data_IF_628235788973
#
_entry.id   IF_628235788973
#
_cell.length_a   1.000
_cell.length_b   1.000
_cell.length_c   1.000
_cell.angle_alpha   90.00
_cell.angle_beta   90.00
_cell.angle_gamma   90.00
#
_symmetry.space_group_name_H-M   'P 1'
#
loop_
_entity.id
_entity.type
_entity.pdbx_description
1 polymer ?
#
# COMPACT_ATOMS: atom_id res chain seq x y z
N UNK A 1 2.59 3.34 -8.53
CA UNK A 1 2.89 3.48 -7.17
C UNK A 1 4.20 4.11 -6.48
N UNK A 2 4.59 4.58 -7.82
CA UNK A 2 6.12 5.15 -7.09
C UNK A 2 5.97 6.22 -6.00
N UNK A 3 4.61 7.17 -5.22
CA UNK A 3 4.58 7.68 -4.17
C UNK A 3 5.41 6.64 -2.86
N UNK A 4 4.69 5.36 -2.77
CA UNK A 4 5.42 4.74 -1.90
C UNK A 4 6.10 4.10 -1.88
N UNK A 5 6.82 3.89 -2.86
CA UNK A 5 8.13 3.23 -3.25
C UNK A 5 9.08 4.40 -3.12
N UNK A 6 9.02 5.49 -4.06
CA UNK A 6 10.11 6.49 -3.20
C UNK A 6 10.18 7.17 -2.66
N UNK A 7 11.36 7.18 -1.67
CA UNK A 7 12.18 8.02 -0.38
C UNK A 7 11.49 9.64 -0.69
N UNK A 8 11.76 9.83 -1.19
CA UNK A 8 11.18 11.60 -1.23
C UNK A 8 9.71 11.83 -1.24
N UNK A 9 8.69 10.95 -1.24
CA UNK A 9 7.26 11.12 -0.86
C UNK A 9 7.64 11.50 1.12
N UNK A 10 6.96 12.45 1.28
CA UNK A 10 6.91 12.62 3.04
C UNK A 10 5.49 11.48 3.17
N UNK A 11 5.72 11.47 5.27
CA UNK A 11 4.17 11.03 5.33
C UNK A 11 3.24 10.71 5.05
N UNK A 12 2.92 12.08 5.13
CA UNK A 12 1.14 12.59 4.71
C UNK A 12 0.90 11.73 3.38
N UNK A 13 1.56 11.38 2.64
CA UNK A 13 1.60 11.16 0.98
C UNK A 13 1.35 9.76 1.04
N UNK A 14 1.96 9.14 2.06
CA UNK A 14 2.47 7.91 1.62
C UNK A 14 1.18 7.24 2.17
N UNK A 15 0.69 8.22 3.74
CA UNK A 15 -0.48 7.75 4.39
C UNK A 15 -1.86 7.68 3.75
N UNK A 16 -2.01 9.13 2.78
CA UNK A 16 -3.36 9.38 2.35
C UNK A 16 -3.19 8.26 1.25
N UNK A 17 -2.38 7.62 0.15
CA UNK A 17 -2.10 6.60 -0.19
C UNK A 17 -2.76 5.37 0.20
N UNK A 18 -1.79 4.89 0.91
CA UNK A 18 -2.39 3.88 2.28
C UNK A 18 -3.66 3.92 2.68
N UNK A 19 -4.74 4.98 3.01
CA UNK A 19 -6.09 4.95 3.13
C UNK A 19 -6.89 5.25 1.91
N UNK A 20 -6.21 5.39 0.84
CA UNK A 20 -6.95 4.65 -0.31
C UNK A 20 -6.92 3.86 -0.74
N UNK A 21 -5.67 2.80 -0.21
CA UNK A 21 -5.71 1.39 -0.78
C UNK A 21 -6.95 0.99 -0.03
N UNK A 22 -6.83 0.89 1.38
CA UNK A 22 -7.58 -0.33 2.41
C UNK A 22 -9.27 0.30 1.46
N UNK A 23 -9.74 1.12 1.99
CA UNK A 23 -10.80 1.55 0.98
C UNK A 23 -11.07 0.60 -0.09
N UNK A 24 -10.04 0.75 -1.18
CA UNK A 24 -10.14 -0.04 -2.52
C UNK A 24 -9.95 -1.67 -2.26
N UNK A 25 -8.98 -1.84 -1.53
CA UNK A 25 -8.65 -3.28 -0.96
C UNK A 25 -9.71 -4.15 -0.52
N UNK A 26 -10.87 -3.20 0.65
CA UNK A 26 -11.79 -3.46 1.28
C UNK A 26 -12.85 -4.12 0.18
N UNK A 27 -12.86 -3.42 -0.95
CA UNK A 27 -14.16 -3.73 -1.85
C UNK A 27 -13.55 -4.88 -2.54
N UNK A 28 -14.58 -5.78 -2.65
CA UNK A 28 -13.90 -7.20 -3.70
C UNK A 28 -14.17 -7.22 -4.95
N UNK A 29 -14.97 -6.26 -5.64
CA UNK A 29 -15.26 -5.99 -7.14
C UNK A 29 -14.10 -5.37 -7.17
N UNK A 30 -13.67 -4.08 -6.77
CA UNK A 30 -12.32 -3.20 -6.71
C UNK A 30 -11.17 -4.39 -7.17
N UNK A 31 -10.75 -5.25 -6.58
CA UNK A 31 -10.18 -6.14 -5.74
C UNK A 31 -9.95 -6.88 -7.26
N UNK A 32 -10.79 -7.66 -8.32
CA UNK A 32 -11.38 -8.65 -9.08
C UNK A 32 -11.20 -7.34 -10.56
N UNK A 33 -11.46 -6.60 -10.05
CA UNK A 33 -10.93 -5.38 -11.37
C UNK A 33 -10.04 -5.12 -11.55
N UNK A 34 -9.26 -4.96 -10.64
CA UNK A 34 -7.80 -4.50 -11.02
C UNK A 34 -7.13 -5.89 -11.42
N UNK A 35 -6.99 -7.04 -11.04
CA UNK A 35 -6.66 -8.31 -11.14
C UNK A 35 -7.27 -8.64 -12.51
N UNK A 36 -8.52 -8.57 -13.17
CA UNK A 36 -8.56 -8.58 -14.26
C UNK A 36 -8.18 -8.03 -15.24
N UNK A 37 -7.92 -6.80 -15.01
CA UNK A 37 -7.70 -4.99 -15.99
C UNK A 37 -6.03 -5.07 -16.00
N UNK A 38 -5.45 -5.74 -14.73
CA UNK A 38 -4.02 -5.14 -14.89
C UNK A 38 -2.80 -6.20 -14.47
N UNK A 39 -3.42 -7.20 -13.89
CA UNK A 39 -2.33 -8.77 -13.61
C UNK A 39 -2.60 -9.90 -14.68
N UNK A 40 -3.73 -10.10 -15.20
CA UNK A 40 -4.69 -11.06 -15.94
C UNK A 40 -3.99 -11.76 -17.52
N UNK A 41 -2.81 -10.70 -17.69
CA UNK A 41 -2.14 -10.69 -18.71
C UNK A 41 -0.28 -10.97 -18.64
N UNK A 42 0.22 -11.79 -19.74
CA UNK A 42 1.85 -12.07 -19.74
C UNK A 42 2.43 -10.59 -19.87
N UNK A 43 1.68 -9.31 -20.71
CA UNK A 43 2.28 -8.45 -20.52
C UNK A 43 2.22 -7.48 -19.56
N UNK A 44 1.05 -7.79 -18.76
CA UNK A 44 0.58 -6.68 -17.72
C UNK A 44 1.45 -6.09 -16.78
N UNK A 45 1.10 -5.18 -16.11
CA UNK A 45 1.75 -4.28 -15.07
C UNK A 45 2.17 -4.69 -13.93
N UNK A 46 1.58 -5.99 -13.73
CA UNK A 46 1.77 -7.32 -12.20
C UNK A 46 1.90 -5.95 -10.91
N UNK A 47 0.55 -4.66 -11.01
CA UNK A 47 0.10 -4.06 -10.32
C UNK A 47 -0.47 -4.92 -9.00
N UNK A 48 -1.36 -5.85 -9.10
CA UNK A 48 -1.37 -6.56 -7.09
C UNK A 48 -0.08 -6.81 -6.36
N UNK A 49 0.53 -7.79 -7.72
CA UNK A 49 1.78 -8.10 -6.86
C UNK A 49 2.48 -6.83 -6.30
N UNK A 50 2.80 -5.95 -6.93
CA UNK A 50 3.23 -4.85 -6.51
C UNK A 50 3.01 -4.02 -5.41
N UNK A 51 1.22 -3.82 -5.40
CA UNK A 51 0.69 -3.52 -4.24
C UNK A 51 0.92 -4.33 -2.94
N UNK A 52 0.30 -5.56 -2.95
CA UNK A 52 0.88 -6.41 -2.35
C UNK A 52 2.33 -5.80 -1.43
N UNK A 53 3.34 -5.89 -2.24
CA UNK A 53 4.54 -6.02 -1.90
C UNK A 53 4.92 -4.57 -1.05
N UNK A 54 4.44 -3.25 -1.23
CA UNK A 54 4.42 -2.13 -0.92
C UNK A 54 3.52 -1.92 0.12
N UNK A 55 2.80 -2.51 0.56
CA UNK A 55 1.56 -2.48 1.25
C UNK A 55 2.57 -3.49 2.92
N UNK A 56 3.08 -4.52 2.27
CA UNK A 56 3.58 -5.36 3.59
C UNK A 56 5.16 -4.78 3.84
N UNK A 57 5.88 -3.70 2.79
CA UNK A 57 6.89 -3.35 3.45
C UNK A 57 6.44 -2.34 4.68
N UNK A 58 5.53 -1.44 4.20
CA UNK A 58 4.73 -0.92 5.06
C UNK A 58 4.05 -1.35 6.46
N UNK A 59 3.27 -2.11 6.55
CA UNK A 59 3.22 -3.47 7.48
C UNK A 59 4.29 -3.67 8.58
N UNK A 60 5.20 -4.01 7.81
CA UNK A 60 7.06 -4.23 8.71
C UNK A 60 7.22 -3.35 9.04
N UNK A 61 6.97 -1.71 9.22
CA UNK A 61 7.32 -0.63 10.14
C UNK A 61 8.46 0.14 9.52
N UNK A 62 9.05 -0.61 8.42
CA UNK A 62 10.70 0.13 8.31
C UNK A 62 10.66 1.58 8.09
N UNK A 63 9.20 1.45 6.73
CA UNK A 63 9.26 3.39 5.82
C UNK A 63 8.94 4.16 7.07
N UNK A 64 7.88 4.11 7.70
CA UNK A 64 7.68 4.80 9.00
C UNK A 64 9.11 5.29 9.48
N UNK A 65 9.60 4.36 9.80
CA UNK A 65 10.73 5.05 10.50
C UNK A 65 12.00 6.15 10.20
N UNK A 66 11.97 5.44 8.57
CA UNK A 66 12.97 6.40 7.91
C UNK A 66 12.29 7.81 7.11
N UNK A 67 11.42 8.35 7.73
CA UNK A 67 10.33 9.36 7.39
C UNK A 67 10.08 10.16 8.46
N UNK A 68 11.04 9.79 9.71
CA UNK A 68 11.33 10.34 10.62
C UNK A 68 9.58 10.71 11.49
N UNK A 69 9.09 9.53 11.51
CA UNK A 69 7.40 9.44 11.91
C UNK A 69 7.63 9.38 13.57
N UNK A 70 6.78 9.65 13.96
CA UNK A 70 6.43 9.40 15.79
C UNK A 70 6.18 8.19 15.85
N UNK A 71 6.09 7.45 17.05
CA UNK A 71 5.98 6.46 17.16
C UNK A 71 4.44 5.99 17.32
N UNK A 72 3.55 7.06 17.68
CA UNK A 72 2.09 6.52 16.98
C UNK A 72 1.35 6.63 15.63
N UNK A 73 2.42 7.56 15.14
CA UNK A 73 2.49 7.60 13.52
C UNK A 73 2.46 6.35 12.69
N UNK A 74 4.10 5.72 13.06
CA UNK A 74 4.51 4.42 12.55
C UNK A 74 3.74 3.45 12.79
N UNK A 75 3.16 3.24 14.18
CA UNK A 75 2.14 2.00 14.45
C UNK A 75 0.38 2.41 13.90
N UNK A 76 0.02 3.63 13.25
CA UNK A 76 -0.79 3.93 12.71
C UNK A 76 -0.96 3.22 11.17
N UNK A 77 0.02 3.69 10.46
CA UNK A 77 0.55 3.19 9.45
C UNK A 77 0.66 1.54 9.25
N UNK A 78 1.33 1.13 10.21
CA UNK A 78 1.98 -0.28 10.52
C UNK A 78 0.08 -1.07 10.64
N UNK A 79 -0.90 -0.30 11.49
CA UNK A 79 -2.05 -1.20 11.70
C UNK A 79 -3.19 -1.27 10.25
N UNK A 80 -2.98 -0.01 9.57
CA UNK A 80 -3.62 0.11 8.21
C UNK A 80 -3.08 -0.64 7.21
N UNK A 81 -1.30 -0.80 6.85
CA UNK A 81 -1.00 -1.92 6.19
C UNK A 81 -1.51 -2.99 6.78
N UNK A 82 -1.18 -3.75 7.44
CA UNK A 82 -2.05 -5.15 7.91
C UNK A 82 -3.49 -4.98 7.72
N UNK A 83 -4.63 -4.02 7.93
CA UNK A 83 -6.00 -4.33 7.73
C UNK A 83 -6.20 -4.16 6.28
N UNK A 84 -5.14 -3.67 5.42
CA UNK A 84 -4.94 -3.54 3.79
C UNK A 84 -4.88 -4.65 3.53
N UNK A 85 -4.11 -5.21 3.85
CA UNK A 85 -3.44 -7.18 3.03
C UNK A 85 -4.56 -7.97 3.61
N UNK A 86 -5.36 -8.02 4.48
CA UNK A 86 -6.36 -9.18 5.38
C UNK A 86 -7.65 -8.56 4.78
N UNK A 87 -8.05 -7.58 4.28
CA UNK A 87 -9.35 -7.19 3.25
C UNK A 87 -10.24 -7.76 2.34
#
# INVERSE_FOLDING_TARGET
MNILETSSSSFEHKWMVIQALTRICGDAQSVVDIYVNYDCDLSAANLFQRLVNDVSKIAQGRQALELGATPNQEKSMRIRGLECLVS
#
